data_IF_632501434020
#
_entry.id   IF_632501434020
#
_cell.length_a   1.000
_cell.length_b   1.000
_cell.length_c   1.000
_cell.angle_alpha   90.00
_cell.angle_beta   90.00
_cell.angle_gamma   90.00
#
_symmetry.space_group_name_H-M   'P 1'
#
loop_
_entity.id
_entity.type
_entity.pdbx_description
1 polymer ?
#
# COMPACT_ATOMS: atom_id res chain seq x y z
N UNK A 1 -3.86 -37.81 -21.32
CA UNK A 1 -2.42 -38.18 -22.18
C UNK A 1 -1.71 -36.60 -22.13
N UNK A 2 -1.44 -35.96 -21.03
CA UNK A 2 -1.13 -34.64 -21.07
C UNK A 2 0.37 -34.78 -21.59
N UNK A 3 0.66 -34.52 -22.81
CA UNK A 3 2.07 -34.33 -23.51
C UNK A 3 2.73 -33.06 -22.92
N UNK A 4 3.84 -32.37 -22.43
CA UNK A 4 4.14 -31.23 -22.06
C UNK A 4 5.70 -31.64 -23.24
N UNK A 5 5.07 -30.69 -23.99
CA UNK A 5 6.21 -30.63 -25.67
C UNK A 5 7.54 -30.14 -24.98
N UNK A 6 8.35 -30.80 -25.37
CA UNK A 6 9.64 -29.93 -24.36
C UNK A 6 10.31 -29.08 -25.27
N UNK A 7 11.15 -28.02 -24.30
CA UNK A 7 11.46 -27.13 -24.73
C UNK A 7 13.21 -27.21 -24.72
N UNK A 8 13.73 -26.93 -26.04
CA UNK A 8 15.04 -26.94 -26.03
C UNK A 8 15.99 -25.92 -25.25
N UNK A 9 17.20 -26.08 -25.09
CA UNK A 9 17.81 -25.89 -23.51
C UNK A 9 18.23 -24.23 -24.06
N UNK A 10 18.30 -23.22 -24.97
CA UNK A 10 19.02 -22.45 -25.54
C UNK A 10 18.49 -21.11 -25.43
N UNK A 11 16.89 -20.69 -24.47
CA UNK A 11 16.48 -19.72 -24.75
C UNK A 11 15.75 -19.41 -22.98
N UNK A 12 16.90 -19.25 -22.53
CA UNK A 12 16.50 -18.42 -21.03
C UNK A 12 15.98 -17.51 -20.65
N UNK A 13 14.66 -17.68 -21.19
CA UNK A 13 13.97 -16.42 -20.69
C UNK A 13 12.74 -17.32 -19.72
N UNK A 14 13.06 -17.10 -18.13
CA UNK A 14 11.97 -17.65 -17.39
C UNK A 14 10.91 -17.09 -17.25
N UNK A 15 10.19 -17.78 -18.44
CA UNK A 15 8.12 -17.52 -17.86
C UNK A 15 8.33 -18.31 -16.63
N UNK A 16 7.50 -17.94 -15.68
CA UNK A 16 7.05 -17.87 -14.49
C UNK A 16 5.21 -18.43 -15.26
N UNK A 17 5.43 -19.51 -16.07
CA UNK A 17 4.08 -19.78 -16.70
C UNK A 17 2.88 -19.98 -16.07
N UNK A 18 3.09 -20.43 -14.39
CA UNK A 18 1.95 -20.52 -14.05
C UNK A 18 1.52 -19.38 -13.41
N UNK A 19 2.21 -17.98 -12.99
CA UNK A 19 1.89 -16.92 -12.52
C UNK A 19 1.06 -16.48 -13.78
N UNK A 20 1.59 -16.26 -14.20
CA UNK A 20 1.42 -15.40 -15.61
C UNK A 20 0.34 -16.09 -16.48
N UNK A 21 -0.14 -17.18 -16.44
CA UNK A 21 -1.84 -17.51 -16.88
C UNK A 21 -2.64 -17.42 -15.63
N UNK A 22 -2.50 -17.52 -14.02
CA UNK A 22 -3.22 -17.07 -13.08
C UNK A 22 -3.40 -15.78 -13.48
N UNK A 23 -2.60 -14.83 -12.91
CA UNK A 23 -2.96 -13.67 -13.75
C UNK A 23 -3.60 -13.16 -15.11
N UNK A 24 -3.51 -14.03 -16.50
CA UNK A 24 -4.63 -13.92 -17.34
C UNK A 24 -5.64 -14.41 -17.30
N UNK A 25 -6.04 -15.35 -16.41
CA UNK A 25 -7.50 -16.35 -15.58
C UNK A 25 -7.87 -15.34 -14.79
N UNK A 26 -6.91 -14.31 -14.12
CA UNK A 26 -7.89 -13.51 -13.17
C UNK A 26 -8.46 -11.76 -14.14
N UNK A 27 -7.60 -11.54 -15.03
CA UNK A 27 -8.02 -10.88 -15.65
C UNK A 27 -9.41 -10.76 -16.68
N UNK A 28 -9.11 -12.38 -17.36
CA UNK A 28 -10.71 -12.83 -18.12
C UNK A 28 -12.02 -12.80 -16.72
N UNK A 29 -11.73 -13.43 -15.70
CA UNK A 29 -12.92 -13.73 -14.66
C UNK A 29 -12.90 -12.08 -14.19
N UNK A 30 -12.24 -10.93 -13.46
CA UNK A 30 -12.87 -9.77 -13.78
C UNK A 30 -13.74 -9.21 -14.74
N UNK A 31 -13.67 -9.73 -16.03
CA UNK A 31 -14.48 -8.98 -17.27
C UNK A 31 -15.98 -9.81 -16.86
N UNK A 32 -16.51 -10.47 -16.10
CA UNK A 32 -17.89 -11.23 -16.11
C UNK A 32 -17.82 -11.66 -17.12
N UNK A 33 -17.53 -12.09 -17.97
CA UNK A 33 -18.11 -12.99 -19.38
C UNK A 33 -19.03 -13.77 -18.85
N UNK A 34 -19.94 -14.02 -19.95
CA UNK A 34 -20.62 -15.01 -20.02
C UNK A 34 -21.08 -15.71 -21.07
N UNK A 35 -20.51 -16.47 -21.12
CA UNK A 35 -19.44 -17.81 -22.54
C UNK A 35 -20.84 -17.83 -23.64
N UNK A 36 -21.92 -16.55 -23.83
CA UNK A 36 -23.19 -16.58 -24.68
C UNK A 36 -23.13 -16.58 -26.17
N UNK A 37 -22.10 -17.08 -27.03
CA UNK A 37 -21.77 -17.46 -27.92
C UNK A 37 -21.90 -16.09 -29.03
N UNK A 38 -21.75 -15.24 -28.98
CA UNK A 38 -21.05 -14.25 -29.76
C UNK A 38 -19.48 -13.57 -29.60
N UNK A 39 -18.91 -14.47 -29.68
CA UNK A 39 -17.63 -14.61 -29.64
C UNK A 39 -16.57 -13.44 -30.14
N UNK A 40 -17.39 -12.89 -31.10
CA UNK A 40 -15.79 -12.00 -32.03
C UNK A 40 -15.34 -10.96 -31.38
N UNK A 41 -16.15 -9.91 -30.51
CA UNK A 41 -15.61 -9.15 -29.83
C UNK A 41 -14.98 -9.59 -28.04
N UNK A 42 -15.53 -10.54 -27.90
CA UNK A 42 -15.17 -10.95 -26.16
C UNK A 42 -14.00 -11.75 -26.72
N UNK A 43 -13.68 -12.05 -27.96
CA UNK A 43 -12.20 -12.94 -27.90
C UNK A 43 -11.12 -12.06 -28.33
N UNK A 44 -11.50 -10.61 -29.19
CA UNK A 44 -10.31 -9.87 -29.18
C UNK A 44 -10.21 -9.40 -27.47
N UNK A 45 -10.94 -8.84 -26.68
CA UNK A 45 -10.72 -8.47 -25.55
C UNK A 45 -9.71 -9.96 -25.00
N UNK A 46 -10.03 -10.62 -24.75
CA UNK A 46 -9.48 -12.00 -24.34
C UNK A 46 -7.89 -11.94 -25.20
N UNK A 47 -7.99 -11.98 -25.99
CA UNK A 47 -6.42 -11.91 -27.00
C UNK A 47 -5.27 -10.93 -26.21
N UNK A 48 -6.26 -9.95 -26.45
CA UNK A 48 -5.44 -8.22 -25.97
C UNK A 48 -4.88 -8.05 -24.71
N UNK A 49 -5.87 -9.33 -23.75
CA UNK A 49 -5.19 -9.49 -22.30
C UNK A 49 -4.14 -10.24 -22.37
N UNK A 50 -4.08 -11.15 -23.03
CA UNK A 50 -3.21 -12.42 -23.69
C UNK A 50 -1.81 -12.09 -23.60
N UNK A 51 -2.18 -10.71 -24.52
CA UNK A 51 -0.97 -10.34 -25.21
C UNK A 51 -0.34 -9.38 -24.01
N UNK A 52 -0.97 -8.58 -23.96
CA UNK A 52 -1.07 -7.52 -22.00
C UNK A 52 0.34 -8.39 -20.85
N UNK A 53 -0.21 -9.60 -20.86
CA UNK A 53 0.35 -10.66 -19.94
C UNK A 53 1.58 -11.21 -20.73
N UNK A 54 1.62 -12.22 -21.63
CA UNK A 54 2.76 -12.72 -21.97
C UNK A 54 3.62 -12.22 -23.26
N UNK A 55 3.51 -11.09 -23.91
CA UNK A 55 4.10 -10.49 -25.12
C UNK A 55 4.80 -9.42 -24.55
N UNK A 56 4.35 -8.80 -23.18
CA UNK A 56 5.23 -7.62 -22.01
C UNK A 56 6.41 -7.99 -21.63
N UNK A 57 7.37 -9.10 -21.77
CA UNK A 57 8.19 -9.78 -20.74
C UNK A 57 9.33 -9.66 -21.75
N UNK A 58 9.06 -10.32 -23.09
CA UNK A 58 10.33 -10.40 -23.88
C UNK A 58 10.98 -9.15 -23.91
N UNK A 59 12.54 -8.97 -24.00
CA UNK A 59 13.44 -7.66 -24.89
C UNK A 59 13.05 -7.75 -26.14
N UNK A 60 13.12 -8.46 -26.97
CA UNK A 60 13.39 -8.35 -28.54
C UNK A 60 11.92 -8.30 -29.03
N UNK A 61 12.15 -7.08 -29.71
CA UNK A 61 10.92 -7.02 -30.58
C UNK A 61 10.48 -8.16 -31.54
N UNK A 62 11.11 -8.94 -31.89
CA UNK A 62 10.62 -10.15 -32.85
C UNK A 62 10.11 -11.14 -32.11
N UNK A 63 10.32 -11.70 -30.56
CA UNK A 63 9.94 -12.40 -29.98
C UNK A 63 8.60 -11.58 -29.04
N UNK A 64 8.52 -10.42 -28.60
CA UNK A 64 7.16 -9.96 -28.54
C UNK A 64 6.29 -9.89 -30.01
N UNK A 65 6.36 -9.53 -31.37
CA UNK A 65 5.65 -10.01 -32.17
C UNK A 65 5.21 -11.63 -32.35
N UNK A 66 6.35 -12.57 -32.68
CA UNK A 66 6.34 -13.86 -32.79
C UNK A 66 5.82 -14.43 -31.66
N UNK A 67 5.45 -13.93 -30.29
CA UNK A 67 4.26 -14.28 -29.41
C UNK A 67 3.20 -13.44 -29.32
N UNK A 68 2.72 -12.34 -30.03
CA UNK A 68 1.43 -11.94 -30.42
C UNK A 68 0.80 -12.83 -31.64
N UNK A 69 1.61 -13.20 -32.60
CA UNK A 69 1.19 -13.96 -34.03
C UNK A 69 0.34 -15.40 -33.44
N UNK A 70 1.39 -16.02 -32.53
CA UNK A 70 0.68 -17.51 -31.93
C UNK A 70 -0.55 -17.02 -31.22
N UNK A 71 -0.16 -16.42 -30.44
CA UNK A 71 -1.70 -16.06 -29.38
C UNK A 71 -3.07 -15.94 -30.28
N UNK A 72 -2.59 -15.05 -31.60
CA UNK A 72 -3.88 -15.07 -32.43
C UNK A 72 -4.38 -15.83 -33.09
N UNK A 73 -2.95 -16.29 -33.56
CA UNK A 73 -3.55 -18.12 -34.58
C UNK A 73 -4.14 -18.87 -33.72
N UNK A 74 -3.98 -18.91 -31.83
CA UNK A 74 -4.28 -20.18 -31.19
C UNK A 74 -6.32 -19.62 -30.73
N UNK A 75 -6.75 -18.29 -31.10
CA UNK A 75 -7.44 -17.51 -30.77
C UNK A 75 -8.67 -17.56 -31.95
N UNK A 76 -8.11 -18.33 -33.19
CA UNK A 76 -8.01 -17.87 -34.53
C UNK A 76 -8.74 -16.31 -34.82
N UNK A 77 -8.78 -15.16 -34.42
CA UNK A 77 -8.89 -14.60 -34.37
C UNK A 77 -7.84 -13.59 -35.94
N UNK A 78 -8.54 -13.82 -36.96
CA UNK A 78 -8.83 -13.01 -38.13
C UNK A 78 -8.65 -11.47 -37.87
N UNK A 79 -8.12 -11.26 -37.49
CA UNK A 79 -7.61 -9.30 -37.49
C UNK A 79 -6.54 -9.28 -37.27
N UNK A 80 -5.77 -7.48 -38.03
CA UNK A 80 -4.68 -6.97 -37.85
C UNK A 80 -3.90 -6.71 -36.61
N UNK A 81 -4.85 -6.98 -35.00
CA UNK A 81 -4.39 -6.32 -33.64
C UNK A 81 -3.49 -7.68 -32.71
N UNK A 82 -3.35 -8.80 -33.64
CA UNK A 82 -2.08 -9.60 -33.51
C UNK A 82 -0.98 -9.47 -34.16
N UNK A 83 -0.77 -8.64 -35.35
CA UNK A 83 0.16 -8.49 -36.16
C UNK A 83 0.79 -6.98 -35.96
N UNK A 84 0.18 -6.33 -35.03
CA UNK A 84 1.45 -5.23 -34.98
C UNK A 84 1.02 -4.79 -33.34
N UNK A 85 2.61 -4.71 -33.26
CA UNK A 85 2.67 -4.21 -31.59
C UNK A 85 1.42 -2.89 -30.95
N UNK A 86 1.09 -2.40 -31.81
CA UNK A 86 0.31 -1.70 -31.79
C UNK A 86 -1.18 -1.26 -32.33
N UNK A 87 -1.86 -1.73 -32.02
CA UNK A 87 -3.39 -1.85 -33.25
C UNK A 87 -3.20 -0.54 -33.78
N UNK A 88 -3.94 -0.57 -34.74
CA UNK A 88 -4.59 0.70 -35.61
C UNK A 88 -5.19 1.90 -35.46
N UNK A 89 -5.60 1.69 -33.89
CA UNK A 89 -6.66 1.89 -33.49
C UNK A 89 -6.12 2.54 -32.31
N UNK A 90 -6.41 4.33 -32.09
CA UNK A 90 -5.79 5.12 -31.20
C UNK A 90 -6.44 4.64 -29.80
N UNK A 91 -5.88 4.67 -28.51
CA UNK A 91 -6.83 4.29 -27.50
C UNK A 91 -7.54 5.49 -27.14
N UNK A 92 -9.18 5.40 -26.88
CA UNK A 92 -9.81 6.36 -26.18
C UNK A 92 -9.14 6.91 -25.40
N UNK A 93 -9.28 8.47 -24.98
CA UNK A 93 -8.61 8.90 -24.02
C UNK A 93 -10.14 9.92 -23.71
N UNK A 94 -10.62 9.67 -22.39
CA UNK A 94 -11.90 10.47 -22.00
C UNK A 94 -11.91 10.50 -20.85
N UNK A 95 -12.02 11.69 -20.12
CA UNK A 95 -12.55 12.03 -18.66
C UNK A 95 -14.22 11.80 -18.50
N UNK A 96 -14.48 11.07 -17.71
CA UNK A 96 -15.83 11.28 -17.34
C UNK A 96 -15.92 11.47 -15.96
N UNK A 97 -17.37 12.38 -15.55
CA UNK A 97 -17.61 12.69 -14.23
C UNK A 97 -17.35 11.65 -12.88
N UNK A 98 -17.37 10.48 -13.28
CA UNK A 98 -17.47 9.11 -12.19
C UNK A 98 -16.04 8.48 -12.05
N UNK A 99 -14.93 8.51 -13.34
CA UNK A 99 -14.08 7.93 -13.61
C UNK A 99 -13.44 8.42 -15.11
N UNK A 100 -12.32 8.16 -15.49
CA UNK A 100 -11.08 8.23 -16.31
C UNK A 100 -11.38 6.84 -17.55
N UNK A 101 -11.50 7.23 -18.52
CA UNK A 101 -11.91 5.67 -19.17
C UNK A 101 -10.22 5.84 -20.83
N UNK A 102 -9.61 5.05 -20.30
CA UNK A 102 -8.25 4.73 -21.29
C UNK A 102 -8.22 3.64 -21.95
N UNK A 103 -8.58 3.88 -23.02
CA UNK A 103 -8.52 2.58 -24.33
C UNK A 103 -10.06 1.70 -23.78
N UNK A 104 -9.58 0.55 -23.46
CA UNK A 104 -10.13 -0.44 -22.82
C UNK A 104 -10.74 -0.55 -21.71
N UNK A 105 -10.10 0.05 -20.74
CA UNK A 105 -10.22 0.38 -18.98
C UNK A 105 -10.86 1.58 -18.71
N UNK A 106 -11.95 1.30 -17.38
CA UNK A 106 -12.63 2.46 -16.87
C UNK A 106 -11.79 2.11 -15.58
N UNK A 107 -11.47 3.65 -14.94
CA UNK A 107 -10.75 3.88 -13.45
C UNK A 107 -12.04 4.90 -12.90
N UNK A 108 -12.49 4.19 -12.15
CA UNK A 108 -12.73 5.54 -10.98
C UNK A 108 -12.42 6.50 -10.36
N UNK A 109 -12.79 7.47 -9.73
CA UNK A 109 -12.18 8.30 -9.39
C UNK A 109 -11.67 8.18 -7.78
N UNK A 110 -11.35 8.39 -7.03
CA UNK A 110 -11.19 8.08 -5.36
C UNK A 110 -11.27 9.25 -4.55
N UNK A 111 -10.86 10.82 -5.29
CA UNK A 111 -11.65 11.60 -4.86
C UNK A 111 -11.74 12.51 -5.82
N UNK A 112 -12.96 13.76 -5.55
CA UNK A 112 -13.13 14.85 -6.92
C UNK A 112 -11.63 15.16 -7.76
N UNK A 113 -11.87 14.73 -8.97
CA UNK A 113 -10.18 15.20 -9.79
C UNK A 113 -9.95 16.45 -9.47
N UNK A 114 -8.74 16.79 -9.19
CA UNK A 114 -7.93 17.95 -8.72
C UNK A 114 -8.00 18.88 -10.27
N UNK A 115 -8.78 19.20 -11.28
CA UNK A 115 -8.92 19.99 -11.94
C UNK A 115 -8.11 21.05 -12.33
N UNK A 116 -7.82 21.78 -10.99
CA UNK A 116 -6.85 22.86 -11.26
C UNK A 116 -5.63 22.77 -10.88
N UNK A 117 -5.08 21.00 -10.94
CA UNK A 117 -3.31 20.77 -11.17
C UNK A 117 -3.35 20.04 -12.48
N UNK A 118 -3.82 20.06 -13.21
CA UNK A 118 -3.67 19.13 -14.81
C UNK A 118 -2.52 19.58 -14.94
N UNK A 119 -1.43 18.62 -14.96
CA UNK A 119 -0.32 18.83 -16.52
C UNK A 119 -1.33 18.65 -17.66
N UNK A 120 -0.77 19.29 -18.58
CA UNK A 120 -1.24 19.12 -20.14
C UNK A 120 -0.59 18.34 -20.48
N UNK A 121 -1.30 16.66 -20.82
CA UNK A 121 -0.64 15.54 -21.18
C UNK A 121 -0.88 15.75 -23.06
N UNK A 122 0.27 15.19 -23.46
CA UNK A 122 0.08 15.08 -24.90
C UNK A 122 0.20 14.11 -24.86
N UNK A 123 -1.06 13.77 -25.56
CA UNK A 123 -1.63 12.44 -25.90
C UNK A 123 -0.83 11.55 -27.17
N UNK A 124 -0.01 11.55 -27.40
CA UNK A 124 1.18 10.89 -28.27
C UNK A 124 0.74 8.85 -28.25
N UNK A 125 0.66 8.51 -29.27
CA UNK A 125 0.19 6.74 -29.86
C UNK A 125 0.47 6.42 -28.64
N UNK A 126 2.29 6.29 -28.46
CA UNK A 126 2.66 5.45 -28.04
C UNK A 126 2.86 5.26 -26.48
N UNK A 127 2.32 6.53 -26.02
CA UNK A 127 2.18 7.22 -24.41
C UNK A 127 1.02 6.48 -24.31
N UNK A 128 -0.02 6.38 -24.90
CA UNK A 128 -1.63 6.48 -24.80
C UNK A 128 -1.57 4.58 -25.05
N UNK A 129 -0.72 4.10 -25.61
CA UNK A 129 -1.01 2.60 -25.43
C UNK A 129 -0.07 2.16 -24.04
N UNK A 130 1.20 2.90 -23.57
CA UNK A 130 1.14 2.40 -22.57
C UNK A 130 0.35 2.49 -21.25
N UNK A 131 -0.01 3.98 -21.15
CA UNK A 131 -1.29 4.38 -20.32
C UNK A 131 -2.45 3.23 -20.21
N UNK A 132 -2.82 2.73 -21.28
CA UNK A 132 -4.00 1.48 -21.20
C UNK A 132 -3.45 0.38 -20.32
N UNK A 133 -1.74 0.10 -20.78
CA UNK A 133 -1.08 -1.43 -20.20
C UNK A 133 -1.10 -0.72 -18.45
N UNK A 134 -0.91 0.50 -18.29
CA UNK A 134 -0.70 0.72 -16.92
C UNK A 134 -2.18 0.83 -16.31
N UNK A 135 -3.33 1.40 -17.00
CA UNK A 135 -4.14 1.42 -16.64
C UNK A 135 -4.82 0.03 -16.15
N UNK A 136 -4.80 -1.20 -17.29
CA UNK A 136 -5.15 -2.73 -17.32
C UNK A 136 -4.68 -3.41 -15.88
N UNK A 137 -3.41 -2.35 -15.58
CA UNK A 137 -2.68 -3.37 -14.35
C UNK A 137 -2.86 -2.60 -12.99
N UNK A 138 -3.46 -1.49 -12.43
CA UNK A 138 -3.94 -0.41 -11.83
C UNK A 138 -5.37 -1.19 -11.57
N UNK A 139 -6.32 -1.57 -12.46
CA UNK A 139 -7.76 -2.37 -12.18
C UNK A 139 -7.20 -3.41 -11.57
N UNK A 140 -6.22 -4.55 -11.49
CA UNK A 140 -6.23 -5.53 -11.10
C UNK A 140 -5.13 -6.05 -10.07
N UNK A 141 -5.13 -4.56 -9.75
CA UNK A 141 -3.99 -4.05 -8.58
C UNK A 141 -2.59 -4.98 -8.75
N UNK A 142 -2.00 -4.72 -10.02
CA UNK A 142 -0.90 -6.04 -10.63
C UNK A 142 0.14 -4.63 -10.37
N UNK A 143 1.36 -5.36 -9.78
CA UNK A 143 2.63 -4.45 -9.49
C UNK A 143 3.35 -4.14 -11.26
N UNK A 144 3.57 -2.98 -11.58
CA UNK A 144 4.27 -2.40 -12.90
C UNK A 144 5.51 -2.47 -13.13
N UNK A 145 6.43 -2.78 -13.95
CA UNK A 145 7.60 -2.60 -14.54
C UNK A 145 7.54 -1.47 -15.47
N UNK A 146 8.32 -0.78 -15.45
CA UNK A 146 8.30 0.15 -16.82
C UNK A 146 9.66 0.35 -17.42
N UNK A 147 10.27 -0.28 -18.22
CA UNK A 147 11.26 -0.38 -19.10
C UNK A 147 11.25 0.43 -20.01
N UNK A 148 12.34 1.12 -20.32
CA UNK A 148 12.69 2.36 -21.54
C UNK A 148 13.82 3.62 -20.99
N UNK A 149 14.39 4.00 -22.37
CA UNK A 149 15.59 4.95 -21.84
C UNK A 149 14.96 5.96 -20.90
N UNK A 150 15.99 6.32 -20.43
CA UNK A 150 16.11 7.89 -19.38
C UNK A 150 15.02 9.04 -20.02
N UNK A 151 14.35 10.06 -19.60
CA UNK A 151 13.82 11.07 -20.26
C UNK A 151 12.74 10.65 -20.80
N UNK A 152 12.08 9.48 -21.17
CA UNK A 152 11.01 9.25 -22.26
C UNK A 152 9.85 9.74 -21.70
N UNK A 153 9.69 10.09 -20.14
CA UNK A 153 8.56 10.61 -19.66
C UNK A 153 7.48 9.75 -18.88
N UNK A 154 8.37 8.25 -18.87
CA UNK A 154 7.58 7.40 -18.06
C UNK A 154 7.10 7.38 -16.32
N UNK A 155 8.00 8.22 -16.04
CA UNK A 155 7.94 9.19 -14.45
C UNK A 155 6.25 9.68 -14.72
N UNK A 156 6.51 10.75 -15.49
CA UNK A 156 5.63 12.04 -15.96
C UNK A 156 3.69 11.34 -16.04
N UNK A 157 4.20 10.36 -16.79
CA UNK A 157 2.89 9.36 -17.65
C UNK A 157 1.92 8.84 -15.96
N UNK A 158 3.05 8.27 -15.19
CA UNK A 158 2.17 7.52 -14.25
C UNK A 158 1.98 8.69 -12.92
N UNK A 159 2.90 9.69 -12.70
CA UNK A 159 2.17 10.97 -11.93
C UNK A 159 1.26 10.98 -12.24
N UNK A 160 0.55 11.97 -13.98
CA UNK A 160 -0.43 12.63 -14.32
C UNK A 160 -1.49 11.15 -14.47
N UNK A 161 -1.08 10.25 -14.38
CA UNK A 161 -2.48 8.90 -14.42
C UNK A 161 -2.74 9.38 -12.67
N UNK A 162 -1.83 9.17 -11.64
CA UNK A 162 -2.00 9.07 -10.33
C UNK A 162 -2.85 10.46 -10.21
N UNK A 163 -2.28 11.66 -10.08
CA UNK A 163 -2.86 13.17 -10.08
C UNK A 163 -4.32 12.71 -10.59
N UNK A 164 -4.84 12.55 -11.81
CA UNK A 164 -5.91 12.14 -12.24
C UNK A 164 -7.17 11.54 -11.92
N UNK A 165 -6.73 10.01 -11.30
CA UNK A 165 -7.61 9.80 -10.35
C UNK A 165 -7.62 10.12 -9.04
N UNK A 166 -7.02 11.14 -8.46
CA UNK A 166 -7.14 11.97 -7.07
C UNK A 166 -6.26 10.60 -6.58
N UNK A 167 -5.54 10.07 -6.81
CA UNK A 167 -4.84 9.21 -6.03
C UNK A 167 -3.32 9.95 -5.58
N UNK A 168 -2.89 9.96 -4.18
CA UNK A 168 -1.34 10.08 -3.71
C UNK A 168 -0.85 9.41 -4.39
N UNK A 169 0.47 9.84 -4.91
CA UNK A 169 1.76 8.86 -5.76
C UNK A 169 2.75 9.94 -4.47
N UNK A 170 3.81 8.40 -4.06
CA UNK A 170 4.93 8.50 -2.92
C UNK A 170 5.68 7.89 -4.04
N UNK A 171 6.91 8.93 -4.67
CA UNK A 171 7.85 8.65 -5.40
C UNK A 171 9.14 8.18 -4.56
N UNK A 172 9.44 7.16 -4.85
CA UNK A 172 11.24 6.78 -3.91
C UNK A 172 11.94 6.15 -5.17
N UNK A 173 13.19 7.41 -4.96
CA UNK A 173 14.21 6.88 -5.90
C UNK A 173 14.70 6.22 -5.40
N UNK A 174 15.43 5.13 -5.78
CA UNK A 174 16.82 4.38 -5.55
C UNK A 174 17.88 4.51 -6.01
N UNK A 175 18.83 4.17 -5.76
CA UNK A 175 20.14 4.06 -5.45
C UNK A 175 20.93 3.14 -5.04
N UNK A 176 21.84 3.14 -5.77
CA UNK A 176 23.82 2.20 -4.90
C UNK A 176 23.54 2.30 -3.25
N UNK A 177 22.85 3.61 -2.82
CA UNK A 177 23.12 3.99 -1.63
C UNK A 177 21.96 3.75 -0.90
N UNK A 178 20.96 3.40 -1.26
CA UNK A 178 19.27 3.04 -0.78
C UNK A 178 19.67 1.74 0.38
N UNK A 179 19.32 2.48 1.44
CA UNK A 179 19.51 1.44 2.53
C UNK A 179 18.04 0.74 3.01
N UNK A 180 17.35 -0.26 3.33
CA UNK A 180 16.39 -1.10 4.11
C UNK A 180 15.78 0.07 4.97
N UNK A 181 16.75 0.81 5.70
CA UNK A 181 16.08 1.51 6.66
C UNK A 181 15.50 2.64 6.25
N UNK A 182 15.52 3.22 5.33
CA UNK A 182 14.95 4.06 4.51
C UNK A 182 13.66 3.82 3.60
N UNK A 183 13.47 3.05 3.66
CA UNK A 183 12.41 2.28 2.72
C UNK A 183 11.28 1.54 3.83
N UNK A 184 11.67 0.77 4.76
CA UNK A 184 11.24 0.14 6.00
C UNK A 184 10.83 0.84 7.22
N UNK A 185 12.25 1.47 7.45
CA UNK A 185 12.28 2.34 8.86
C UNK A 185 13.22 1.17 9.28
N UNK A 186 13.54 2.15 10.17
CA UNK A 186 14.55 1.90 11.22
C UNK A 186 14.42 2.35 12.75
N UNK A 187 15.68 2.00 13.59
CA UNK A 187 15.73 2.92 14.83
C UNK A 187 16.42 3.84 14.62
N UNK A 188 16.00 5.28 14.91
CA UNK A 188 16.50 6.33 14.81
C UNK A 188 16.74 7.25 15.94
N UNK A 189 17.64 7.85 16.53
CA UNK A 189 17.65 8.68 17.23
C UNK A 189 16.78 9.88 17.71
N UNK A 190 15.49 9.53 18.40
CA UNK A 190 14.87 10.56 18.79
C UNK A 190 14.80 11.50 19.91
N UNK A 191 14.83 12.94 19.79
CA UNK A 191 14.56 13.83 20.54
C UNK A 191 13.75 13.13 22.20
N UNK A 192 14.32 13.34 23.04
CA UNK A 192 13.25 13.19 24.37
C UNK A 192 12.44 13.84 24.75
N UNK A 193 12.22 14.75 24.48
CA UNK A 193 11.24 15.83 24.68
C UNK A 193 10.30 15.57 23.03
N UNK A 194 10.33 14.51 22.29
CA UNK A 194 9.23 14.00 21.33
C UNK A 194 8.62 12.79 21.87
N UNK A 195 9.59 12.15 22.71
CA UNK A 195 9.08 10.89 23.04
C UNK A 195 8.31 10.92 24.34
N UNK A 196 8.68 11.67 24.89
CA UNK A 196 7.96 12.15 26.31
C UNK A 196 6.41 12.66 25.94
N UNK A 197 6.33 14.16 24.60
CA UNK A 197 5.52 14.95 24.76
C UNK A 197 4.38 13.69 24.24
N UNK A 198 4.81 12.78 22.90
CA UNK A 198 4.16 12.00 22.83
C UNK A 198 3.55 10.94 23.33
N UNK A 199 4.04 10.26 24.53
CA UNK A 199 3.86 9.55 25.30
C UNK A 199 2.82 10.11 26.61
N UNK A 200 3.35 11.67 26.82
CA UNK A 200 1.75 12.67 26.98
C UNK A 200 0.37 12.48 26.43
N UNK A 201 0.42 13.09 25.24
CA UNK A 201 -0.55 12.81 24.95
C UNK A 201 -1.22 12.25 24.43
N UNK A 202 -0.73 10.57 24.56
CA UNK A 202 -1.19 9.47 24.08
C UNK A 202 -2.33 8.99 25.96
N UNK A 203 -1.37 9.25 26.78
CA UNK A 203 -2.16 9.32 28.00
C UNK A 203 -2.85 10.16 28.65
N UNK A 204 -2.92 11.53 28.32
CA UNK A 204 -3.73 12.41 28.32
C UNK A 204 -5.27 12.35 27.15
N UNK A 205 -5.44 11.61 26.26
CA UNK A 205 -6.30 11.47 25.37
C UNK A 205 -6.91 9.96 25.75
N UNK A 206 -6.15 8.79 26.77
CA UNK A 206 -6.62 7.73 27.43
C UNK A 206 -7.25 7.96 28.56
N UNK A 207 -6.28 9.48 29.59
CA UNK A 207 -7.10 9.50 30.54
C UNK A 207 -8.31 10.74 30.18
N UNK A 208 -8.41 10.99 29.63
CA UNK A 208 -9.64 11.85 29.03
C UNK A 208 -10.96 10.81 28.51
N UNK A 209 -10.94 9.65 28.50
CA UNK A 209 -11.56 8.93 27.93
C UNK A 209 -12.33 8.18 29.11
N UNK A 210 -11.46 7.90 30.44
CA UNK A 210 -11.44 7.31 31.19
C UNK A 210 -11.98 8.15 32.74
N UNK A 211 -11.76 9.33 32.82
CA UNK A 211 -11.51 10.30 33.86
C UNK A 211 -12.28 11.27 34.00
N UNK A 212 -13.63 12.64 34.65
CA UNK A 212 -14.12 13.48 34.50
C UNK A 212 -12.95 14.47 34.25
N UNK A 213 -13.51 14.95 33.69
CA UNK A 213 -12.63 16.72 32.69
C UNK A 213 -11.87 17.60 33.81
N UNK A 214 -12.99 17.78 35.38
CA UNK A 214 -11.84 18.41 36.87
C UNK A 214 -10.58 17.77 36.78
N UNK A 215 -10.62 16.36 37.07
CA UNK A 215 -9.28 15.56 38.01
C UNK A 215 -8.36 15.82 36.26
N UNK A 216 -8.96 15.85 35.23
CA UNK A 216 -8.25 15.63 33.97
C UNK A 216 -7.16 17.26 33.96
N UNK A 217 -7.90 18.26 34.77
CA UNK A 217 -7.45 19.78 34.07
C UNK A 217 -5.98 20.08 35.07
N UNK A 218 -6.48 19.17 36.59
CA UNK A 218 -5.36 19.33 37.09
C UNK A 218 -3.75 18.73 36.59
N UNK A 219 -4.35 17.53 36.58
CA UNK A 219 -3.08 16.30 36.03
C UNK A 219 -2.84 16.66 34.86
N UNK A 220 -3.26 17.30 33.61
CA UNK A 220 -2.48 17.92 32.80
C UNK A 220 -1.78 19.39 33.29
N UNK A 221 -1.68 19.98 33.72
CA UNK A 221 -0.82 20.84 34.24
C UNK A 221 -0.18 20.37 35.10
N UNK A 222 -0.58 19.51 35.84
CA UNK A 222 0.94 19.16 36.30
C UNK A 222 2.13 18.46 35.21
N UNK A 223 1.52 17.48 34.41
CA UNK A 223 2.25 16.72 33.45
C UNK A 223 3.17 17.89 32.29
N UNK A 224 2.37 18.88 31.91
CA UNK A 224 2.66 20.15 31.35
C UNK A 224 4.31 20.92 32.07
N UNK A 225 3.98 21.27 33.38
CA UNK A 225 5.13 21.62 33.72
C UNK A 225 6.39 20.90 34.06
N UNK A 226 6.03 19.36 34.16
CA UNK A 226 7.22 18.47 34.15
C UNK A 226 7.98 18.61 32.65
N UNK A 227 6.94 18.37 31.66
CA UNK A 227 7.40 18.65 30.17
C UNK A 227 8.29 19.68 30.19
N UNK A 228 7.82 21.11 30.30
CA UNK A 228 8.43 22.61 30.31
C UNK A 228 9.70 22.30 31.33
N UNK A 229 9.90 21.87 31.99
CA UNK A 229 10.87 21.65 33.00
C UNK A 229 11.68 20.70 32.52
N UNK A 230 11.38 19.74 31.87
CA UNK A 230 12.81 18.74 31.32
C UNK A 230 12.92 17.68 32.04
N UNK A 231 12.17 17.81 33.29
CA UNK A 231 11.80 16.45 34.03
C UNK A 231 11.37 15.21 34.14
N UNK A 232 11.79 14.49 33.28
CA UNK A 232 11.60 13.01 32.82
C UNK A 232 10.87 12.44 34.00
N UNK A 233 12.11 11.87 34.91
CA UNK A 233 11.87 10.69 36.00
C UNK A 233 10.70 11.17 37.07
N UNK A 234 10.43 12.45 37.06
CA UNK A 234 9.17 12.94 37.79
C UNK A 234 7.59 12.84 36.78
N UNK A 235 8.12 12.91 35.79
CA UNK A 235 6.98 12.95 34.38
C UNK A 235 6.55 11.51 34.57
N UNK A 236 7.73 10.51 34.33
CA UNK A 236 7.52 8.94 34.12
C UNK A 236 6.63 8.48 35.08
N UNK A 237 7.28 8.84 36.62
CA UNK A 237 6.42 8.59 37.72
C UNK A 237 4.92 9.04 37.82
N UNK A 238 4.71 10.11 37.37
CA UNK A 238 3.50 10.45 37.45
C UNK A 238 2.59 9.89 36.21
N UNK A 239 3.32 9.86 35.38
CA UNK A 239 2.28 9.01 34.15
C UNK A 239 2.02 7.15 34.66
N UNK A 240 3.04 7.24 35.37
CA UNK A 240 3.10 5.50 36.04
C UNK A 240 1.71 5.06 37.08
N UNK A 241 2.07 6.49 38.21
CA UNK A 241 1.26 6.50 38.78
C UNK A 241 -0.73 6.53 38.51
N UNK A 242 -0.76 7.41 37.23
CA UNK A 242 -1.80 7.48 36.62
C UNK A 242 -2.37 6.64 35.78
N UNK A 243 -1.75 5.25 35.08
CA UNK A 243 -2.04 3.89 34.70
C UNK A 243 -2.24 3.08 35.85
N UNK A 244 -1.65 3.49 36.86
CA UNK A 244 -1.77 2.25 38.00
C UNK A 244 -3.09 2.85 38.60
N UNK A 245 -3.59 3.85 38.83
CA UNK A 245 -4.64 4.57 39.26
C UNK A 245 -5.90 4.38 38.33
N UNK A 246 -5.24 4.46 36.91
CA UNK A 246 -6.61 4.09 36.06
C UNK A 246 -7.19 2.65 35.86
N UNK A 247 -5.87 1.40 35.95
CA UNK A 247 -6.42 0.34 35.89
C UNK A 247 -7.15 -0.50 37.21
N UNK A 248 -6.93 0.09 38.20
CA UNK A 248 -7.93 -0.03 39.73
C UNK A 248 -8.74 0.46 39.49
N UNK A 249 -9.21 1.90 38.80
CA UNK A 249 -10.93 2.34 38.50
C UNK A 249 -11.48 1.40 37.69
N UNK A 250 -10.61 0.70 36.55
CA UNK A 250 -11.35 -0.22 35.28
C UNK A 250 -11.47 -1.60 36.18
N UNK A 251 -10.40 -2.30 36.81
CA UNK A 251 -10.66 -3.53 37.09
C UNK A 251 -12.40 -2.95 38.24
N UNK A 252 -12.26 -2.23 39.10
CA UNK A 252 -13.70 -2.27 40.32
C UNK A 252 -15.11 -2.10 39.53
N UNK A 253 -14.84 -1.28 38.12
CA UNK A 253 -16.04 -1.06 37.15
C UNK A 253 -16.11 -2.21 36.80
N UNK A 254 -14.96 -3.06 36.13
CA UNK A 254 -15.44 -4.33 35.42
C UNK A 254 -16.18 -5.55 36.47
N UNK A 255 -15.55 -5.25 37.82
CA UNK A 255 -15.89 -6.53 38.98
C UNK A 255 -17.50 -5.67 38.85
N UNK A 256 -17.52 -5.18 39.06
CA UNK A 256 -19.05 -4.38 39.50
C UNK A 256 -20.47 -4.69 38.56
N UNK A 257 -19.91 -5.00 37.35
CA UNK A 257 -20.93 -5.30 35.93
C UNK A 257 -21.00 -6.99 36.20
N UNK A 258 -20.20 -7.86 36.78
CA UNK A 258 -20.16 -9.16 36.82
C UNK A 258 -21.37 -9.03 38.07
N UNK A 259 -21.25 -8.29 38.56
CA UNK A 259 -22.25 -8.91 39.66
C UNK A 259 -23.94 -8.18 39.79
N UNK A 260 -24.05 -7.28 39.15
CA UNK A 260 -25.63 -7.06 38.60
C UNK A 260 -26.43 -8.03 37.62
N UNK A 261 -26.26 -8.89 37.35
CA UNK A 261 -27.13 -10.04 36.69
C UNK A 261 -28.20 -10.28 37.30
N UNK A 262 -29.19 -9.77 38.03
CA UNK A 262 -30.40 -10.26 37.84
C UNK A 262 -31.44 -9.29 37.97
N UNK A 263 -31.56 -8.82 36.96
CA UNK A 263 -33.01 -7.98 36.43
C UNK A 263 -32.91 -7.29 35.14
N UNK A 264 -34.27 -8.00 34.19
CA UNK A 264 -34.44 -7.13 32.69
C UNK A 264 -34.72 -5.57 33.02
N UNK A 265 -34.20 -5.10 31.59
CA UNK A 265 -34.83 -3.80 31.22
C UNK A 265 -34.43 -2.65 31.90
N UNK A 266 -33.28 -2.09 31.21
CA UNK A 266 -32.87 -1.29 30.99
C UNK A 266 -31.64 -0.97 29.59
N UNK A 267 -32.03 -0.50 28.86
CA UNK A 267 -31.06 0.10 27.59
C UNK A 267 -29.46 0.17 27.38
N UNK A 268 -28.91 -1.16 27.18
CA UNK A 268 -28.06 -1.74 27.14
C UNK A 268 -26.95 -0.51 26.51
N UNK A 269 -25.78 0.52 27.16
CA UNK A 269 -24.72 1.43 26.91
C UNK A 269 -22.93 -0.14 26.42
N UNK A 270 -23.28 0.31 25.33
CA UNK A 270 -22.23 -0.35 24.44
C UNK A 270 -20.49 -1.05 25.24
N UNK A 271 -20.18 -2.20 25.08
CA UNK A 271 -18.80 -2.52 25.00
C UNK A 271 -17.45 -1.70 25.55
N UNK A 272 -17.57 -0.04 26.08
CA UNK A 272 -16.60 0.63 25.61
C UNK A 272 -15.43 0.30 27.06
N UNK A 273 -15.95 -0.66 27.80
CA UNK A 273 -15.29 -0.95 28.89
C UNK A 273 -13.46 -1.42 28.91
N UNK A 274 -13.63 -2.90 28.09
CA UNK A 274 -12.72 -3.93 27.50
C UNK A 274 -11.64 -2.75 26.41
N UNK A 275 -12.37 -2.34 25.34
CA UNK A 275 -11.41 -1.58 24.46
C UNK A 275 -10.78 -0.91 25.14
N UNK A 276 -11.38 -0.21 26.55
CA UNK A 276 -10.74 1.14 27.42
C UNK A 276 -9.30 0.52 27.94
N UNK A 277 -9.51 -0.62 28.51
CA UNK A 277 -8.91 -1.77 29.58
C UNK A 277 -7.68 -2.12 28.28
N UNK A 278 -7.61 -2.49 27.10
CA UNK A 278 -6.35 -3.31 26.25
C UNK A 278 -5.65 -1.64 25.39
N UNK A 279 -6.19 -1.13 25.74
CA UNK A 279 -5.71 0.45 25.32
C UNK A 279 -5.06 0.64 26.55
N UNK A 280 -4.99 1.06 28.07
CA UNK A 280 -4.36 1.11 29.28
C UNK A 280 -3.24 0.42 29.11
N UNK A 281 -3.54 -1.63 28.82
CA UNK A 281 -2.68 -2.38 28.74
C UNK A 281 -1.65 -2.07 28.05
N UNK A 282 -1.55 -1.90 26.35
CA UNK A 282 -1.03 -1.90 25.69
C UNK A 282 -0.34 -0.21 25.61
N UNK A 283 -0.31 0.67 26.38
CA UNK A 283 0.18 1.75 27.17
C UNK A 283 1.09 1.11 27.75
N UNK A 284 0.59 0.79 28.76
CA UNK A 284 1.65 -0.10 29.94
C UNK A 284 2.87 -0.33 29.80
N UNK A 285 2.50 -1.64 28.65
CA UNK A 285 3.52 -2.15 28.19
C UNK A 285 4.67 -1.44 27.24
N UNK A 286 4.12 -0.21 26.50
CA UNK A 286 5.35 0.67 25.59
C UNK A 286 5.25 1.55 26.65
N UNK A 287 4.95 2.12 28.03
CA UNK A 287 5.32 2.71 28.99
C UNK A 287 7.02 2.38 29.66
N UNK A 288 6.42 0.65 29.82
CA UNK A 288 8.06 0.33 30.32
C UNK A 288 9.01 0.00 29.63
N UNK A 289 8.63 -0.50 28.29
CA UNK A 289 9.73 -0.47 27.37
C UNK A 289 10.79 0.76 27.36
N UNK A 290 10.08 2.17 27.31
CA UNK A 290 10.48 3.54 27.81
C UNK A 290 11.44 3.63 28.74
N UNK A 291 10.54 3.04 29.92
CA UNK A 291 11.21 3.15 31.24
C UNK A 291 12.67 2.52 30.97
N UNK A 292 12.74 1.06 30.73
CA UNK A 292 13.37 0.55 29.78
C UNK A 292 15.14 0.61 29.38
N UNK A 293 14.69 1.37 28.47
CA UNK A 293 15.49 2.23 27.80
C UNK A 293 16.00 3.24 28.61
N UNK A 294 17.55 3.13 29.11
CA UNK A 294 18.30 3.81 29.61
C UNK A 294 17.82 5.95 29.54
N UNK A 295 17.74 6.01 30.05
CA UNK A 295 17.55 7.56 30.54
C UNK A 295 18.91 8.36 30.50
N UNK A 296 20.02 7.54 31.24
CA UNK A 296 21.58 7.97 30.85
C UNK A 296 22.12 8.39 30.37
N UNK A 297 22.34 7.63 28.84
CA UNK A 297 22.66 7.88 27.76
C UNK A 297 22.36 9.25 26.77
N UNK A 298 21.13 9.93 27.18
CA UNK A 298 20.55 11.32 26.33
C UNK A 298 20.36 11.03 25.22
N UNK A 299 20.07 9.46 24.85
CA UNK A 299 19.54 9.11 23.33
C UNK A 299 18.30 8.04 23.56
N UNK A 300 17.41 8.49 22.82
CA UNK A 300 16.33 7.27 22.98
C UNK A 300 16.04 6.81 21.51
N UNK A 301 16.10 5.51 21.12
CA UNK A 301 15.67 5.13 19.88
C UNK A 301 14.33 4.72 19.83
N UNK A 302 13.79 4.95 18.69
CA UNK A 302 12.34 4.66 18.22
C UNK A 302 12.28 4.52 16.50
N UNK A 303 11.36 3.42 16.61
CA UNK A 303 11.47 2.92 15.30
C UNK A 303 10.59 3.81 14.64
N UNK A 304 10.83 4.19 13.74
CA UNK A 304 10.56 5.24 12.51
C UNK A 304 9.82 4.70 11.56
N UNK A 305 8.79 4.60 11.10
CA UNK A 305 8.60 4.00 9.75
C UNK A 305 8.81 4.39 8.36
N UNK A 306 9.86 3.66 7.53
CA UNK A 306 9.71 4.26 6.52
C UNK A 306 9.05 4.65 5.38
N UNK A 307 9.00 5.57 4.20
CA UNK A 307 8.56 6.33 3.25
C UNK A 307 7.25 5.09 2.71
N UNK A 308 7.79 4.03 2.56
CA UNK A 308 7.30 2.86 2.02
C UNK A 308 6.26 2.22 2.32
N UNK A 309 6.42 2.07 4.12
CA UNK A 309 5.88 1.84 4.75
C UNK A 309 4.36 2.46 5.29
N UNK A 310 4.77 3.74 4.95
CA UNK A 310 3.69 4.87 5.63
C UNK A 310 3.11 4.83 4.23
N UNK A 311 3.18 4.46 3.18
CA UNK A 311 2.23 4.75 1.80
C UNK A 311 1.83 3.58 1.61
N UNK A 312 2.49 2.54 1.76
CA UNK A 312 1.51 1.15 1.82
C UNK A 312 0.06 1.13 3.22
N UNK A 313 0.03 1.83 4.32
CA UNK A 313 -0.48 1.65 5.18
C UNK A 313 -1.87 2.82 4.87
N UNK A 314 -1.44 3.97 4.24
CA UNK A 314 -2.28 4.70 3.53
C UNK A 314 -3.03 4.81 2.27
N UNK A 315 -2.68 2.98 1.85
CA UNK A 315 -3.33 3.34 0.43
C UNK A 315 -2.76 3.90 -0.52
N UNK A 316 -1.62 4.52 -0.52
CA UNK A 316 -0.99 5.71 -1.30
C UNK A 316 -0.53 4.38 -2.52
N UNK A 317 -0.01 5.16 -3.85
CA UNK A 317 0.54 4.48 -5.04
C UNK A 317 1.92 4.55 -4.68
N UNK A 318 2.80 3.98 -5.04
CA UNK A 318 4.31 3.61 -4.65
C UNK A 318 4.68 3.72 -6.16
N UNK A 319 5.95 4.80 -6.69
CA UNK A 319 6.60 4.20 -7.49
C UNK A 319 8.07 4.53 -6.77
N UNK A 320 8.77 3.38 -7.34
CA UNK A 320 9.99 2.82 -6.88
C UNK A 320 11.13 3.23 -8.61
N UNK A 321 11.46 4.62 -8.46
CA UNK A 321 12.21 4.97 -9.70
C UNK A 321 13.74 4.43 -9.72
N UNK A 322 14.24 4.45 -10.83
CA UNK A 322 16.16 3.99 -10.46
C UNK A 322 15.95 2.59 -10.07
N UNK A 323 14.99 1.70 -10.15
CA UNK A 323 14.70 0.14 -8.65
C UNK A 323 15.87 -0.48 -9.84
N UNK A 324 16.60 -0.10 -10.79
CA UNK A 324 17.60 -0.91 -11.66
C UNK A 324 19.53 -0.47 -11.00
N UNK A 325 19.12 0.36 -10.14
CA UNK A 325 20.34 0.68 -9.34
C UNK A 325 20.05 1.01 -7.90
N UNK A 326 18.88 -0.18 -7.34
CA UNK A 326 19.11 -0.79 -6.16
C UNK A 326 19.71 -1.61 -5.80
N UNK A 327 20.21 -1.77 -4.36
CA UNK A 327 20.94 -3.07 -3.81
C UNK A 327 19.95 -4.20 -4.06
N UNK A 328 20.39 -5.59 -4.12
CA UNK A 328 19.74 -6.54 -4.17
C UNK A 328 19.02 -7.02 -2.93
N UNK A 329 19.30 -6.72 -1.94
CA UNK A 329 18.84 -6.90 -0.09
C UNK A 329 17.91 -5.85 -0.29
N UNK A 330 17.50 -4.81 -0.66
CA UNK A 330 16.69 -3.95 -0.55
C UNK A 330 15.32 -4.15 -0.99
N UNK A 331 15.38 -4.85 -2.60
CA UNK A 331 14.60 -5.66 -3.28
C UNK A 331 13.97 -6.62 -2.79
N UNK A 332 14.69 -7.61 -2.32
CA UNK A 332 14.07 -8.62 -1.53
C UNK A 332 13.33 -8.79 -0.08
N UNK A 333 13.71 -7.35 0.20
CA UNK A 333 12.65 -7.05 1.45
C UNK A 333 11.35 -6.73 1.27
N UNK A 334 11.20 -6.15 -0.01
CA UNK A 334 9.72 -5.72 -0.94
C UNK A 334 9.10 -6.68 -1.62
N UNK A 335 10.13 -7.62 -2.14
CA UNK A 335 9.35 -8.58 -3.03
C UNK A 335 7.81 -9.32 -2.66
N UNK A 336 7.91 -9.33 -1.12
CA UNK A 336 6.99 -9.95 -0.64
C UNK A 336 5.54 -9.08 -0.64
N UNK A 337 5.84 -7.73 -0.89
CA UNK A 337 4.54 -7.11 -1.37
C UNK A 337 4.23 -6.99 -2.58
N UNK A 338 5.12 -7.04 -3.46
CA UNK A 338 5.18 -7.61 -4.96
C UNK A 338 4.70 -8.76 -5.46
N UNK A 339 4.50 -9.45 -4.59
CA UNK A 339 4.66 -11.56 -5.10
C UNK A 339 2.50 -11.59 -4.89
N UNK A 340 2.45 -11.10 -3.68
CA UNK A 340 1.04 -11.28 -3.10
C UNK A 340 -0.16 -11.08 -3.39
N UNK A 341 -1.71 -10.85 -3.66
CA UNK A 341 -2.54 -10.16 -3.94
C UNK A 341 -3.08 -9.58 -2.53
N UNK A 342 -2.50 -10.22 -1.20
CA UNK A 342 -2.62 -9.23 -0.16
C UNK A 342 -1.16 -9.05 0.33
N UNK A 343 -0.54 -8.53 -0.99
CA UNK A 343 0.81 -8.92 0.40
C UNK A 343 1.28 -8.12 1.29
N UNK A 344 1.87 -8.53 1.97
CA UNK A 344 1.77 -8.13 3.36
C UNK A 344 3.48 -8.26 3.74
N UNK A 345 3.51 -6.97 4.51
CA UNK A 345 5.25 -7.11 5.04
C UNK A 345 5.69 -7.13 6.23
N UNK A 346 5.81 -8.82 6.90
CA UNK A 346 5.84 -8.18 7.89
C UNK A 346 7.06 -7.98 8.47
N UNK A 347 7.14 -6.70 8.94
CA UNK A 347 8.48 -6.09 9.69
C UNK A 347 8.65 -7.01 11.41
N UNK A 348 9.25 -7.57 10.90
CA UNK A 348 10.14 -9.34 11.48
C UNK A 348 11.52 -8.50 11.88
N UNK A 349 12.08 -7.92 13.00
CA UNK A 349 13.15 -7.38 13.61
C UNK A 349 14.29 -8.57 13.92
N UNK A 350 15.57 -8.94 13.09
CA UNK A 350 16.14 -9.56 13.65
C UNK A 350 17.71 -8.80 14.01
#
# INVERSE_FOLDING_TARGET
MFQIVGFHPECSSVYSLGRDLLKWCKRITGLGFCFDGSLSEEQCCIVSQAVDVFAASPASFDNRLSIMKEIGNIWKTRGSAAETLYPLDKPIYQDSVTGLKIGRVFLPYKKEPLHDRVIPFVAIRSSLFVLERIACSVKHNEPVLLVGETGTGKTTLVQNLALRLGQKLTVLNMSQQSDVADLLGGFKPVDEQFVYSNLCREFMALFARTFSKKKNKTIRGYLEKFLCNKNWEKLLRGIQQGVEKAQQHLSIELTSIEQINIEPYKKRKRPLGEEIFQAWERFSIKLDSVCKSNPSSGMLFSFVEGSFVTALRKGEWILLDEVNLAPPETLQRIIGVLEGENGALCLAER
#
